data_IF_357192918984
#
_entry.id   IF_357192918984
#
_cell.length_a   1.000
_cell.length_b   1.000
_cell.length_c   1.000
_cell.angle_alpha   90.00
_cell.angle_beta   90.00
_cell.angle_gamma   90.00
#
_symmetry.space_group_name_H-M   'P 1'
#
loop_
_entity.id
_entity.type
_entity.pdbx_description
1 polymer ?
#
# COMPACT_ATOMS: atom_id res chain seq x y z
N UNK A 1 18.24 -0.85 53.05
CA UNK A 1 18.71 -0.10 52.39
C UNK A 1 17.89 0.85 51.75
N UNK A 2 17.83 1.86 51.61
CA UNK A 2 17.54 2.78 50.81
C UNK A 2 18.42 3.56 49.38
N UNK A 3 18.07 2.72 47.83
CA UNK A 3 18.25 3.30 46.87
C UNK A 3 18.05 4.71 46.70
N UNK A 4 19.45 5.62 46.83
CA UNK A 4 19.54 7.10 46.23
C UNK A 4 19.05 6.45 44.97
N UNK A 5 18.03 7.43 44.45
CA UNK A 5 17.45 7.65 43.12
C UNK A 5 18.48 8.35 42.30
N UNK A 6 18.78 7.62 40.92
CA UNK A 6 20.18 8.75 40.40
C UNK A 6 19.41 9.59 39.54
N UNK A 7 20.55 10.39 39.28
CA UNK A 7 20.23 11.92 38.69
C UNK A 7 19.35 11.48 37.54
N UNK A 8 19.44 10.78 36.57
CA UNK A 8 19.15 10.42 35.44
C UNK A 8 17.35 10.00 35.67
N UNK A 9 17.18 9.46 36.24
CA UNK A 9 16.02 8.56 36.99
C UNK A 9 15.33 9.95 37.56
N UNK A 10 15.87 10.39 38.45
CA UNK A 10 15.31 11.94 38.70
C UNK A 10 14.23 12.90 37.61
N UNK A 11 15.59 12.97 36.65
CA UNK A 11 15.12 13.87 35.83
C UNK A 11 14.33 13.31 35.19
N UNK A 12 14.00 12.23 34.55
CA UNK A 12 13.29 11.84 33.74
C UNK A 12 11.76 11.54 34.45
N UNK A 13 11.51 11.36 36.06
CA UNK A 13 10.61 11.38 36.73
C UNK A 13 9.96 13.03 36.44
N UNK A 14 10.62 13.83 36.54
CA UNK A 14 10.36 15.31 36.72
C UNK A 14 9.53 15.54 35.38
N UNK A 15 10.22 15.16 33.98
CA UNK A 15 9.71 15.36 32.71
C UNK A 15 8.46 15.20 32.45
N UNK A 16 8.40 13.49 33.24
CA UNK A 16 6.93 12.87 33.47
C UNK A 16 5.84 13.54 33.78
N UNK A 17 6.36 13.83 34.97
CA UNK A 17 5.02 14.69 35.74
C UNK A 17 4.83 15.95 35.53
N UNK A 18 5.98 16.66 34.95
CA UNK A 18 4.98 17.64 33.99
C UNK A 18 4.89 17.64 33.23
N UNK A 19 4.95 16.58 32.20
CA UNK A 19 3.84 16.21 30.73
C UNK A 19 2.72 16.10 31.63
N UNK A 20 2.69 14.74 32.46
CA UNK A 20 1.26 14.46 33.06
C UNK A 20 0.52 15.62 33.48
N UNK A 21 0.73 16.68 33.91
CA UNK A 21 0.39 17.47 34.26
C UNK A 21 -0.41 18.82 33.39
N UNK A 22 0.98 18.66 32.29
CA UNK A 22 0.88 19.99 31.30
C UNK A 22 -0.78 19.15 30.45
N UNK A 23 -1.06 17.68 30.44
CA UNK A 23 -2.12 17.33 29.50
C UNK A 23 -3.37 16.63 30.66
N UNK A 24 -3.52 16.94 31.90
CA UNK A 24 -4.38 16.76 32.43
C UNK A 24 -5.78 17.75 32.27
N UNK A 25 -6.70 17.16 31.65
CA UNK A 25 -7.89 18.33 31.57
C UNK A 25 -7.66 18.81 30.28
N UNK A 26 -7.01 18.76 29.46
CA UNK A 26 -6.85 19.30 27.68
C UNK A 26 -7.56 18.87 27.26
N UNK A 27 -8.43 19.47 26.25
CA UNK A 27 -9.28 18.80 25.28
C UNK A 27 -8.50 18.38 23.72
N UNK A 28 -9.08 16.47 23.76
CA UNK A 28 -8.52 16.14 22.48
C UNK A 28 -8.72 16.74 21.40
N UNK A 29 -8.68 17.88 20.58
CA UNK A 29 -8.35 18.56 19.46
C UNK A 29 -8.78 17.29 18.29
N UNK A 30 -10.03 17.35 17.49
CA UNK A 30 -9.70 17.08 16.19
C UNK A 30 -8.46 17.49 15.36
N UNK A 31 -7.95 16.19 15.29
CA UNK A 31 -6.81 15.65 14.36
C UNK A 31 -7.16 15.90 13.02
N UNK A 32 -6.90 16.73 12.25
CA UNK A 32 -7.48 17.09 10.79
C UNK A 32 -7.31 15.80 9.88
N UNK A 33 -8.25 15.14 9.27
CA UNK A 33 -7.59 14.05 8.49
C UNK A 33 -7.74 14.30 7.02
N UNK A 34 -7.27 15.57 6.94
CA UNK A 34 -7.17 16.11 5.24
C UNK A 34 -6.62 14.99 4.55
N UNK A 35 -6.63 13.80 4.39
CA UNK A 35 -5.52 13.26 3.63
C UNK A 35 -5.52 13.97 1.99
N UNK A 36 -4.99 13.88 1.29
CA UNK A 36 -4.86 13.90 -0.53
C UNK A 36 -5.50 12.32 -0.79
N UNK A 37 -6.96 12.68 -1.46
CA UNK A 37 -7.58 11.78 -2.41
C UNK A 37 -7.07 12.21 -3.80
N UNK A 38 -6.92 12.59 -4.04
CA UNK A 38 -6.28 13.06 -5.40
C UNK A 38 -4.81 13.46 -6.08
N UNK A 39 -4.20 13.11 -6.92
CA UNK A 39 -3.21 13.56 -7.46
C UNK A 39 -3.70 14.76 -8.57
N UNK A 40 -2.07 14.41 -9.27
CA UNK A 40 -2.46 15.83 -10.69
C UNK A 40 -3.42 14.63 -11.89
N UNK A 41 -3.23 13.58 -11.57
CA UNK A 41 -3.87 12.80 -12.53
C UNK A 41 -4.98 11.85 -12.06
N UNK A 42 -6.14 11.91 -12.71
CA UNK A 42 -7.29 11.33 -12.15
C UNK A 42 -7.08 9.67 -12.31
N UNK A 43 -7.49 9.25 -11.08
CA UNK A 43 -7.58 7.51 -11.13
C UNK A 43 -8.17 6.99 -12.84
N UNK A 44 -7.36 5.86 -13.48
CA UNK A 44 -7.72 5.91 -14.70
C UNK A 44 -7.45 6.42 -15.68
N UNK A 45 -6.73 7.47 -15.40
CA UNK A 45 -6.14 8.37 -16.81
C UNK A 45 -5.16 7.66 -17.36
N UNK A 46 -4.73 8.11 -18.85
CA UNK A 46 -3.72 7.12 -19.37
C UNK A 46 -2.26 7.69 -18.46
N UNK A 47 -2.05 8.77 -18.07
CA UNK A 47 -0.60 9.07 -17.36
C UNK A 47 -0.80 8.35 -16.32
N UNK A 48 -1.72 8.32 -15.25
CA UNK A 48 -1.91 6.97 -14.51
C UNK A 48 -0.95 5.52 -14.99
N UNK A 49 -1.77 5.04 -15.98
CA UNK A 49 -2.01 3.68 -16.80
C UNK A 49 -0.20 3.28 -17.18
N UNK A 50 0.02 4.87 -17.94
CA UNK A 50 1.79 4.69 -17.98
C UNK A 50 2.54 4.85 -17.29
N UNK A 51 2.52 5.41 -16.00
CA UNK A 51 3.12 5.31 -14.74
C UNK A 51 2.74 3.49 -14.36
N UNK A 52 2.28 3.22 -13.92
CA UNK A 52 1.56 2.07 -13.46
C UNK A 52 2.72 0.66 -14.87
N UNK A 53 2.54 0.70 -15.86
CA UNK A 53 2.98 0.00 -16.86
C UNK A 53 4.49 0.07 -16.64
N UNK A 54 5.48 1.81 -16.66
CA UNK A 54 6.86 1.78 -16.27
C UNK A 54 7.26 1.05 -15.09
N UNK A 55 6.15 1.33 -13.77
CA UNK A 55 6.84 0.73 -12.84
C UNK A 55 6.59 -1.20 -12.69
N UNK A 56 5.74 -1.64 -13.30
CA UNK A 56 6.01 -3.31 -13.27
C UNK A 56 7.45 -3.33 -14.60
N UNK A 57 7.33 -2.92 -15.90
CA UNK A 57 8.70 -3.06 -16.57
C UNK A 57 9.43 -3.16 -16.15
N UNK A 58 9.78 -2.04 -14.43
CA UNK A 58 11.01 -1.80 -13.64
C UNK A 58 10.66 -3.10 -13.04
N UNK A 59 9.97 -3.77 -12.54
CA UNK A 59 9.91 -5.32 -11.52
C UNK A 59 10.22 -6.39 -12.61
N UNK A 60 10.91 -5.91 -14.26
CA UNK A 60 10.91 -7.27 -15.24
C UNK A 60 9.05 -7.89 -15.08
N UNK A 61 7.90 -7.29 -14.88
CA UNK A 61 6.84 -8.29 -15.38
C UNK A 61 7.01 -7.63 -16.69
N UNK A 62 6.53 -8.96 -17.14
CA UNK A 62 5.78 -8.80 -18.85
C UNK A 62 4.07 -8.13 -18.61
N UNK A 63 4.11 -6.96 -19.26
CA UNK A 63 2.78 -6.01 -19.31
C UNK A 63 1.83 -6.08 -21.01
N UNK A 64 0.91 -6.27 -20.88
CA UNK A 64 0.01 -6.40 -21.91
C UNK A 64 -1.28 -6.04 -21.98
N UNK A 65 -1.48 -4.54 -22.01
CA UNK A 65 -2.86 -3.68 -22.51
C UNK A 65 -3.53 -4.46 -23.24
N UNK A 66 -5.09 -4.31 -23.18
CA UNK A 66 -6.01 -4.64 -23.84
C UNK A 66 -7.55 -3.47 -23.60
N UNK A 67 -7.68 -3.23 -24.51
CA UNK A 67 -8.65 -2.28 -24.71
C UNK A 67 -10.06 -2.44 -24.06
N UNK A 68 -10.45 -4.14 -23.98
CA UNK A 68 -11.82 -4.93 -24.12
C UNK A 68 -11.41 -5.95 -23.26
N UNK A 69 -12.47 -6.16 -22.26
CA UNK A 69 -11.76 -7.27 -21.03
C UNK A 69 -12.37 -8.85 -21.94
N UNK A 70 -13.50 -8.83 -23.20
CA UNK A 70 -13.20 -9.16 -23.89
C UNK A 70 -11.58 -10.26 -24.84
N UNK A 71 -11.06 -9.36 -24.59
CA UNK A 71 -9.51 -9.63 -25.30
C UNK A 71 -8.71 -10.36 -24.49
N UNK A 72 -8.75 -10.02 -22.96
CA UNK A 72 -8.49 -10.67 -21.71
C UNK A 72 -7.84 -12.16 -22.42
N UNK A 73 -8.76 -12.89 -22.28
CA UNK A 73 -8.41 -14.29 -22.23
C UNK A 73 -7.74 -15.02 -23.56
N UNK A 74 -7.90 -13.84 -24.52
CA UNK A 74 -6.98 -14.47 -25.23
C UNK A 74 -5.81 -13.69 -25.11
N UNK A 75 -4.83 -12.64 -24.73
CA UNK A 75 -3.95 -12.32 -24.27
C UNK A 75 -3.33 -13.69 -23.04
N UNK A 76 -4.24 -14.02 -22.51
CA UNK A 76 -3.58 -15.08 -21.18
C UNK A 76 -3.12 -16.02 -21.92
N UNK A 77 -4.02 -16.74 -22.84
CA UNK A 77 -3.92 -18.32 -23.76
C UNK A 77 -2.25 -18.10 -24.61
N UNK A 78 -2.65 -16.65 -25.62
CA UNK A 78 -0.90 -16.12 -26.11
C UNK A 78 0.04 -16.24 -25.50
N UNK A 79 0.30 -15.67 -23.87
CA UNK A 79 1.64 -15.62 -23.17
C UNK A 79 1.76 -17.07 -22.66
N UNK A 80 0.50 -17.58 -22.36
CA UNK A 80 0.88 -19.07 -21.73
C UNK A 80 1.85 -20.17 -22.96
N UNK A 81 0.76 -19.84 -24.19
CA UNK A 81 1.85 -20.25 -25.45
C UNK A 81 3.06 -19.74 -25.07
N UNK A 82 3.27 -18.83 -25.30
CA UNK A 82 4.57 -18.08 -25.90
C UNK A 82 5.60 -18.68 -24.63
N UNK A 83 4.97 -18.64 -23.18
CA UNK A 83 5.78 -19.33 -21.82
C UNK A 83 5.99 -21.12 -22.62
N UNK A 84 5.72 -21.31 -23.32
CA UNK A 84 5.22 -22.68 -23.45
C UNK A 84 4.91 -23.58 -21.89
N UNK A 85 3.90 -22.84 -21.22
CA UNK A 85 3.42 -23.69 -20.23
C UNK A 85 2.19 -25.17 -20.17
N UNK A 86 3.07 -26.09 -19.66
CA UNK A 86 2.15 -27.55 -19.86
C UNK A 86 1.39 -27.35 -18.75
N UNK A 87 1.39 -26.54 -17.68
CA UNK A 87 0.48 -26.17 -16.67
C UNK A 87 0.32 -25.56 -16.05
N UNK A 88 -1.15 -24.96 -15.63
CA UNK A 88 -1.62 -23.91 -14.94
C UNK A 88 -1.99 -24.17 -13.69
N UNK A 89 -2.05 -23.41 -13.28
CA UNK A 89 -2.81 -23.51 -11.57
C UNK A 89 -3.85 -22.62 -11.31
N UNK A 90 -5.62 -22.81 -11.74
CA UNK A 90 -6.40 -22.11 -11.43
C UNK A 90 -6.98 -21.76 -10.28
N UNK A 91 -7.05 -20.92 -9.45
CA UNK A 91 -7.53 -20.47 -8.26
C UNK A 91 -9.27 -20.78 -8.32
N UNK A 92 -9.71 -21.16 -7.16
CA UNK A 92 -11.02 -20.71 -7.01
C UNK A 92 -11.78 -19.63 -6.90
N UNK A 93 -12.41 -19.46 -7.72
CA UNK A 93 -12.65 -18.11 -7.56
C UNK A 93 -12.94 -17.55 -9.31
N UNK A 94 -11.91 -17.86 -10.02
CA UNK A 94 -11.52 -17.61 -11.36
C UNK A 94 -13.05 -17.81 -11.64
N UNK A 95 -13.48 -16.50 -12.62
CA UNK A 95 -14.23 -16.73 -13.69
C UNK A 95 -14.05 -17.47 -14.61
N UNK A 96 -15.04 -18.72 -15.01
CA UNK A 96 -14.98 -19.40 -16.40
C UNK A 96 -14.71 -18.89 -17.36
N UNK A 97 -14.71 -17.60 -18.20
CA UNK A 97 -14.30 -17.04 -19.15
C UNK A 97 -12.86 -16.97 -19.39
N UNK A 98 -12.15 -17.13 -18.35
CA UNK A 98 -10.26 -16.99 -17.90
C UNK A 98 -9.75 -17.97 -17.51
N UNK A 99 -10.46 -19.41 -17.57
CA UNK A 99 -9.98 -20.76 -17.70
C UNK A 99 -9.63 -20.92 -18.31
#
# INVERSE_FOLDING_TARGET
MTTTMDAKTAILAGARDAISRSQQGRPVRPIPRDYIRSTEHAPGSQAVIDEMIEKLEDYSAKVVVVSKESEVANAISTFLADQKATSVVVPTGLDEAFK
#
